data_IF_074278056701
#
_entry.id   IF_074278056701
#
_cell.length_a   1.000
_cell.length_b   1.000
_cell.length_c   1.000
_cell.angle_alpha   90.00
_cell.angle_beta   90.00
_cell.angle_gamma   90.00
#
_symmetry.space_group_name_H-M   'P 1'
#
loop_
_entity.id
_entity.type
_entity.pdbx_description
1 polymer ?
#
# COMPACT_ATOMS: atom_id res chain seq x y z
N UNK A 1 -36.79 3.29 67.02
CA UNK A 1 -35.35 3.75 66.87
C UNK A 1 -34.72 3.69 65.45
N UNK A 2 -35.69 4.51 64.24
CA UNK A 2 -36.04 4.20 63.03
C UNK A 2 -34.93 5.15 62.00
N UNK A 3 -33.25 5.74 62.99
CA UNK A 3 -32.84 6.59 62.11
C UNK A 3 -31.52 5.55 61.29
N UNK A 4 -31.08 4.40 61.98
CA UNK A 4 -29.68 3.89 61.51
C UNK A 4 -30.58 2.91 60.00
N UNK A 5 -31.74 2.35 60.10
CA UNK A 5 -32.35 1.57 58.87
C UNK A 5 -32.46 2.77 58.01
N UNK A 6 -33.04 3.89 57.95
CA UNK A 6 -32.81 4.83 57.21
C UNK A 6 -31.41 5.42 56.27
N UNK A 7 -30.43 5.66 57.01
CA UNK A 7 -29.44 6.15 57.14
C UNK A 7 -28.52 5.01 56.05
N UNK A 8 -28.98 3.73 56.22
CA UNK A 8 -28.12 2.63 55.63
C UNK A 8 -28.98 2.44 53.86
N UNK A 9 -30.15 2.84 54.02
CA UNK A 9 -30.84 2.63 52.77
C UNK A 9 -30.62 3.73 52.05
N UNK A 10 -30.43 5.11 52.31
CA UNK A 10 -29.99 5.93 51.67
C UNK A 10 -28.59 6.03 51.17
N UNK A 11 -27.55 5.34 51.96
CA UNK A 11 -26.30 5.30 51.41
C UNK A 11 -26.27 3.80 50.28
N UNK A 12 -27.02 3.20 50.16
CA UNK A 12 -27.32 2.03 49.11
C UNK A 12 -28.29 2.61 47.91
N UNK A 13 -29.51 3.58 47.85
CA UNK A 13 -29.40 4.43 46.58
C UNK A 13 -28.49 5.40 45.95
N UNK A 14 -27.94 5.69 46.95
CA UNK A 14 -27.00 6.82 46.23
C UNK A 14 -25.73 6.45 45.74
N UNK A 15 -25.45 4.98 45.90
CA UNK A 15 -24.26 4.31 45.68
C UNK A 15 -25.03 3.79 43.86
N UNK A 16 -26.21 3.34 44.12
CA UNK A 16 -26.97 2.80 42.44
C UNK A 16 -27.16 3.85 41.86
N UNK A 17 -27.07 5.20 41.82
CA UNK A 17 -27.27 6.25 41.26
C UNK A 17 -25.94 6.72 40.54
N UNK A 18 -25.11 6.49 40.45
CA UNK A 18 -23.93 6.81 40.12
C UNK A 18 -23.29 5.66 39.02
N UNK A 19 -23.98 4.66 38.66
CA UNK A 19 -23.53 3.61 38.27
C UNK A 19 -24.57 3.87 36.51
N UNK A 20 -25.34 4.65 36.69
CA UNK A 20 -26.37 4.90 35.25
C UNK A 20 -25.75 6.27 34.69
N UNK A 21 -24.95 6.75 34.19
CA UNK A 21 -24.45 7.53 33.43
C UNK A 21 -24.31 6.93 32.01
N UNK A 22 -25.34 7.30 31.33
CA UNK A 22 -24.43 6.40 29.72
C UNK A 22 -23.15 7.25 29.42
N UNK A 23 -22.10 6.50 28.71
CA UNK A 23 -20.91 6.81 28.69
C UNK A 23 -21.36 7.24 27.34
N UNK A 24 -21.60 8.48 27.13
CA UNK A 24 -21.97 8.60 25.87
C UNK A 24 -20.60 8.55 25.27
N UNK A 25 -20.23 7.98 24.58
CA UNK A 25 -18.68 7.65 23.59
C UNK A 25 -19.02 8.29 22.43
N UNK A 26 -18.05 9.51 23.15
CA UNK A 26 -18.52 10.88 21.64
C UNK A 26 -17.72 9.71 20.62
N UNK A 27 -18.29 8.92 19.57
CA UNK A 27 -17.66 8.69 18.38
C UNK A 27 -16.91 9.66 17.79
N UNK A 28 -15.57 9.95 17.54
CA UNK A 28 -14.94 11.37 17.00
C UNK A 28 -15.33 10.12 15.64
N UNK A 29 -16.04 11.21 14.87
CA UNK A 29 -16.50 10.79 13.24
C UNK A 29 -14.74 11.05 12.69
N UNK A 30 -13.94 9.98 12.61
CA UNK A 30 -13.12 10.16 11.94
C UNK A 30 -12.85 10.60 10.53
N UNK A 31 -12.63 11.63 10.33
CA UNK A 31 -12.49 11.87 8.82
C UNK A 31 -11.61 11.06 7.59
N UNK A 32 -12.71 10.60 6.94
CA UNK A 32 -12.31 9.32 6.47
C UNK A 32 -11.70 10.48 5.32
N UNK A 33 -10.62 10.50 4.76
CA UNK A 33 -9.80 11.52 3.77
C UNK A 33 -9.96 9.75 2.67
N UNK A 34 -10.63 10.45 1.88
CA UNK A 34 -11.20 9.68 0.92
C UNK A 34 -9.90 9.74 -0.47
N UNK A 35 -9.00 9.07 -0.25
CA UNK A 35 -8.19 9.00 -1.19
C UNK A 35 -8.79 9.38 -2.63
N UNK A 36 -8.25 10.38 -3.44
CA UNK A 36 -8.56 9.92 -4.74
C UNK A 36 -8.00 9.25 -5.73
N UNK A 37 -6.39 9.51 -5.42
CA UNK A 37 -5.55 8.62 -6.15
C UNK A 37 -4.43 8.32 -5.18
N UNK A 38 -3.83 7.46 -5.37
CA UNK A 38 -2.09 6.71 -5.02
C UNK A 38 -1.55 6.51 -6.31
N UNK A 39 -0.46 7.06 -6.05
CA UNK A 39 1.10 6.62 -7.10
C UNK A 39 1.78 5.88 -6.58
N UNK A 40 2.60 4.95 -7.06
CA UNK A 40 3.60 3.97 -6.27
C UNK A 40 4.89 4.10 -7.42
N UNK A 41 5.61 4.61 -7.14
CA UNK A 41 6.90 4.39 -8.02
C UNK A 41 7.95 3.68 -7.52
N UNK A 42 8.09 2.94 -8.43
CA UNK A 42 9.62 1.73 -8.23
C UNK A 42 10.27 2.19 -8.70
N UNK A 43 11.62 2.44 -8.49
CA UNK A 43 12.88 2.91 -8.88
C UNK A 43 13.63 1.51 -8.74
N UNK A 44 13.65 0.79 -10.56
CA UNK A 44 14.25 -0.48 -9.97
C UNK A 44 16.12 -0.39 -9.77
N UNK A 45 16.72 -1.20 -9.11
CA UNK A 45 17.99 -1.06 -8.44
C UNK A 45 18.25 0.63 -7.80
N UNK A 46 17.39 1.23 -7.26
CA UNK A 46 17.81 2.51 -6.42
C UNK A 46 18.46 2.52 -5.00
N UNK A 47 19.67 2.35 -5.13
CA UNK A 47 20.79 2.08 -4.12
C UNK A 47 20.35 3.58 -3.34
N UNK A 48 20.18 3.50 -1.90
CA UNK A 48 20.13 4.41 -0.90
C UNK A 48 21.27 5.43 -0.75
N UNK A 49 22.52 4.76 -0.65
CA UNK A 49 23.14 5.11 -0.63
C UNK A 49 23.88 6.37 -1.67
N UNK A 50 23.48 5.87 -2.99
CA UNK A 50 23.62 6.77 -4.23
C UNK A 50 22.93 8.03 -3.99
N UNK A 51 21.59 7.37 -3.94
CA UNK A 51 20.38 8.51 -4.21
C UNK A 51 21.03 9.56 -2.93
N UNK A 52 21.41 9.31 -1.95
CA UNK A 52 21.83 10.29 -0.44
C UNK A 52 23.38 11.38 -1.45
N UNK A 53 23.64 11.02 -1.61
CA UNK A 53 24.79 11.41 -2.49
C UNK A 53 24.25 12.64 -3.35
N UNK A 54 23.81 11.89 -4.36
CA UNK A 54 23.11 12.55 -5.64
C UNK A 54 22.19 13.72 -5.84
N UNK A 55 22.64 14.67 -7.16
CA UNK A 55 21.76 15.79 -6.71
C UNK A 55 20.21 15.46 -7.14
N UNK A 56 19.43 14.66 -6.18
CA UNK A 56 18.02 14.44 -7.03
C UNK A 56 17.36 15.52 -6.32
N UNK A 57 16.58 16.79 -6.41
CA UNK A 57 16.18 17.52 -5.17
C UNK A 57 14.33 17.20 -5.20
N UNK A 58 14.00 16.31 -6.08
CA UNK A 58 12.73 16.02 -5.30
C UNK A 58 12.94 14.91 -5.13
N UNK A 59 13.13 13.85 -4.61
CA UNK A 59 13.38 12.94 -3.84
C UNK A 59 13.86 13.14 -2.59
N UNK A 60 14.85 14.08 -2.54
CA UNK A 60 15.40 14.58 -1.40
C UNK A 60 13.77 15.54 -0.39
N UNK A 61 12.94 16.59 -1.70
CA UNK A 61 11.84 16.64 -0.91
C UNK A 61 10.75 16.04 -0.58
N UNK A 62 11.05 14.79 -1.23
CA UNK A 62 9.54 13.76 -0.77
C UNK A 62 10.36 12.97 0.36
N UNK A 63 11.51 13.13 0.82
CA UNK A 63 11.72 12.47 1.95
C UNK A 63 11.53 13.82 3.02
N UNK A 64 12.37 14.72 2.88
CA UNK A 64 11.87 15.40 4.01
C UNK A 64 10.46 16.23 4.30
N UNK A 65 9.48 15.55 3.33
CA UNK A 65 8.38 16.28 3.69
C UNK A 65 7.43 15.37 3.96
N UNK A 66 7.73 14.50 3.92
CA UNK A 66 6.93 12.44 4.37
C UNK A 66 7.68 11.91 4.95
N UNK A 67 7.33 10.47 4.86
CA UNK A 67 8.05 9.49 5.46
C UNK A 67 8.97 9.21 4.19
N UNK A 68 10.30 8.50 5.49
CA UNK A 68 11.14 7.80 4.62
C UNK A 68 11.69 6.94 5.29
N UNK A 69 12.34 5.88 4.75
CA UNK A 69 13.53 4.95 5.33
C UNK A 69 14.50 4.61 4.60
N UNK A 70 15.81 4.51 4.90
CA UNK A 70 16.87 5.10 3.89
C UNK A 70 17.66 3.31 4.47
N UNK A 71 16.98 2.70 5.52
CA UNK A 71 17.24 1.34 5.83
C UNK A 71 16.34 0.09 5.46
N UNK A 72 15.42 0.05 4.50
CA UNK A 72 14.31 -0.49 4.02
C UNK A 72 14.85 -1.54 3.43
N UNK A 73 13.98 -2.97 3.39
CA UNK A 73 15.34 -4.31 3.01
C UNK A 73 14.04 -5.05 1.95
N UNK A 74 14.77 -4.81 0.77
CA UNK A 74 13.93 -5.80 -0.17
C UNK A 74 14.07 -7.37 0.29
N UNK A 75 13.13 -8.44 -0.38
CA UNK A 75 13.41 -10.17 -0.23
C UNK A 75 14.76 -10.39 -1.36
N UNK A 76 14.85 -11.59 -0.68
CA UNK A 76 15.86 -12.08 -1.22
C UNK A 76 15.63 -13.61 -1.86
N UNK A 77 15.65 -14.11 -3.39
CA UNK A 77 17.23 -12.64 -4.06
C UNK A 77 16.57 -11.27 -4.64
N UNK A 78 17.27 -10.80 -4.26
CA UNK A 78 17.26 -8.97 -4.51
C UNK A 78 17.49 -9.15 -5.85
N UNK A 79 16.21 -9.65 -6.97
CA UNK A 79 16.44 -9.59 -8.19
C UNK A 79 14.76 -9.24 -8.59
N UNK A 80 15.01 -8.21 -9.70
CA UNK A 80 13.58 -7.11 -10.37
C UNK A 80 12.31 -8.09 -10.48
N UNK A 81 11.92 -9.29 -10.98
CA UNK A 81 10.59 -9.96 -10.82
C UNK A 81 10.40 -10.50 -10.05
N UNK A 82 11.41 -10.61 -8.52
CA UNK A 82 10.68 -11.31 -6.93
C UNK A 82 10.40 -10.14 -6.49
N UNK A 83 11.35 -9.20 -6.40
CA UNK A 83 11.37 -7.85 -5.56
C UNK A 83 9.85 -7.32 -5.85
N UNK A 84 9.98 -6.89 -7.28
CA UNK A 84 8.08 -6.33 -7.32
C UNK A 84 7.12 -6.89 -7.07
N UNK A 85 7.48 -8.62 -7.11
CA UNK A 85 5.94 -9.70 -7.24
C UNK A 85 5.69 -9.24 -5.26
N UNK A 86 6.95 -8.99 -4.80
CA UNK A 86 6.51 -9.20 -3.33
C UNK A 86 5.97 -7.83 -2.85
N UNK A 87 6.46 -6.53 -3.70
CA UNK A 87 6.01 -5.54 -3.31
C UNK A 87 4.18 -4.88 -3.79
N UNK A 88 3.94 -5.48 -5.20
CA UNK A 88 2.87 -5.62 -5.66
C UNK A 88 1.63 -6.38 -4.69
N UNK A 89 2.27 -7.65 -4.09
CA UNK A 89 1.40 -8.73 -3.32
C UNK A 89 1.36 -8.48 -2.00
N UNK A 90 2.09 -8.08 -1.34
CA UNK A 90 2.52 -7.50 0.44
C UNK A 90 2.93 -8.87 0.69
N UNK A 91 4.03 -9.84 -0.40
CA UNK A 91 3.72 -11.18 0.51
C UNK A 91 5.19 -11.77 0.75
N UNK A 92 5.70 -12.52 1.24
CA UNK A 92 7.25 -13.44 1.29
C UNK A 92 7.08 -14.46 -0.26
N UNK A 93 8.45 -14.49 -0.84
CA UNK A 93 8.83 -15.12 -1.83
C UNK A 93 7.94 -16.28 -1.75
N UNK A 94 7.96 -17.30 -0.77
CA UNK A 94 7.24 -18.18 -0.24
C UNK A 94 5.64 -18.08 -1.15
N UNK A 95 5.04 -16.69 -0.46
CA UNK A 95 3.52 -16.94 -0.10
C UNK A 95 3.54 -16.89 -1.68
N UNK A 96 3.53 -15.94 -2.45
CA UNK A 96 3.50 -15.21 -3.78
C UNK A 96 4.38 -16.10 -5.23
N UNK A 97 5.18 -17.28 -4.79
CA UNK A 97 5.76 -18.00 -5.22
C UNK A 97 6.48 -17.81 -6.46
N UNK A 98 6.73 -16.57 -7.30
CA UNK A 98 7.45 -15.70 -7.94
C UNK A 98 8.78 -16.15 -7.21
N UNK A 99 9.74 -17.10 -7.76
CA UNK A 99 11.03 -17.40 -7.29
C UNK A 99 12.56 -17.58 -8.57
N UNK A 100 11.36 -16.95 -9.62
CA UNK A 100 12.67 -16.89 -11.03
C UNK A 100 12.51 -15.30 -11.55
N UNK A 101 13.93 -14.99 -12.15
CA UNK A 101 14.00 -13.75 -13.38
C UNK A 101 14.18 -14.32 -14.88
N UNK A 102 13.68 -15.92 -15.12
CA UNK A 102 13.23 -16.22 -16.02
C UNK A 102 12.12 -16.12 -17.15
N UNK A 103 13.07 -15.83 -18.28
CA UNK A 103 12.05 -15.27 -19.35
C UNK A 103 11.19 -16.17 -20.26
N UNK A 104 9.81 -16.71 -19.48
CA UNK A 104 8.59 -17.29 -20.14
C UNK A 104 7.95 -16.29 -20.74
N UNK A 105 8.08 -15.97 -22.24
CA UNK A 105 7.35 -16.41 -23.34
C UNK A 105 7.44 -14.67 -23.50
N UNK A 106 7.49 -14.16 -25.48
CA UNK A 106 7.04 -13.10 -25.73
C UNK A 106 6.05 -13.17 -26.62
N UNK A 107 4.84 -12.82 -26.64
CA UNK A 107 4.48 -11.50 -26.01
C UNK A 107 3.93 -11.84 -24.74
N UNK A 108 4.12 -11.70 -23.93
CA UNK A 108 3.60 -11.74 -22.13
C UNK A 108 2.47 -12.68 -22.46
N UNK A 109 2.73 -14.04 -21.31
CA UNK A 109 2.21 -15.08 -21.51
C UNK A 109 1.06 -14.42 -20.16
N UNK A 110 -0.01 -14.79 -20.57
CA UNK A 110 -0.86 -14.12 -19.59
C UNK A 110 -1.22 -15.54 -18.21
N UNK A 111 -0.40 -15.79 -17.35
CA UNK A 111 -0.08 -16.43 -16.56
C UNK A 111 0.42 -15.50 -15.80
N UNK A 112 -0.61 -14.73 -14.33
CA UNK A 112 -0.24 -13.80 -13.63
C UNK A 112 0.37 -14.56 -12.38
N UNK A 113 1.04 -14.28 -11.37
CA UNK A 113 1.30 -14.35 -9.98
C UNK A 113 -0.16 -14.54 -9.36
N UNK A 114 -0.41 -16.06 -9.21
CA UNK A 114 -1.94 -16.43 -8.70
C UNK A 114 -2.37 -15.52 -7.36
N UNK A 115 -1.37 -14.94 -7.00
CA UNK A 115 -1.60 -13.63 -5.96
C UNK A 115 -2.29 -13.06 -5.92
N UNK A 116 -3.59 -12.13 -5.88
CA UNK A 116 -3.70 -10.42 -6.30
C UNK A 116 -3.00 -9.58 -5.67
N UNK A 117 -2.54 -8.47 -6.56
CA UNK A 117 -1.73 -7.66 -6.47
C UNK A 117 -2.84 -6.95 -6.00
N UNK A 118 -2.14 -5.69 -5.03
CA UNK A 118 -2.95 -4.51 -4.36
C UNK A 118 -4.04 -4.25 -5.66
N UNK A 119 -3.07 -4.14 -6.79
CA UNK A 119 -4.04 -3.22 -8.20
C UNK A 119 -5.37 -3.81 -8.29
N UNK A 120 -5.21 -5.68 -8.74
CA UNK A 120 -5.93 -6.40 -8.78
C UNK A 120 -7.09 -6.35 -7.81
N UNK A 121 -6.81 -6.02 -6.29
CA UNK A 121 -7.78 -5.36 -5.04
C UNK A 121 -8.15 -4.38 -5.34
N UNK A 122 -7.24 -3.35 -5.60
CA UNK A 122 -8.23 -2.06 -6.00
C UNK A 122 -9.36 -1.81 -7.09
N UNK A 123 -9.11 -2.29 -7.87
CA UNK A 123 -10.19 -2.82 -9.20
C UNK A 123 -11.27 -3.17 -9.11
N UNK A 124 -10.76 -4.42 -7.96
CA UNK A 124 -12.44 -5.28 -7.34
C UNK A 124 -13.19 -4.00 -6.42
N UNK A 125 -12.55 -3.45 -6.12
CA UNK A 125 -13.40 -2.50 -5.19
C UNK A 125 -13.99 -0.93 -5.96
N UNK A 126 -13.44 -1.19 -7.38
CA UNK A 126 -13.99 -0.27 -8.19
C UNK A 126 -13.31 0.86 -8.22
N UNK A 127 -11.62 0.84 -7.94
CA UNK A 127 -11.05 1.50 -8.72
C UNK A 127 -10.22 1.57 -9.87
N UNK A 128 -9.96 3.20 -10.82
CA UNK A 128 -9.66 2.75 -12.15
C UNK A 128 -7.89 2.35 -11.78
N UNK A 129 -7.18 1.27 -12.30
CA UNK A 129 -5.93 0.91 -12.18
C UNK A 129 -5.04 1.18 -13.41
N UNK A 130 -3.55 1.65 -13.48
CA UNK A 130 -2.61 1.55 -14.29
C UNK A 130 -1.70 1.24 -14.05
N UNK A 131 -0.87 1.10 -15.31
CA UNK A 131 0.50 0.27 -14.80
C UNK A 131 1.50 0.54 -15.93
N UNK A 132 1.98 1.73 -16.19
CA UNK A 132 3.08 2.38 -16.93
C UNK A 132 4.23 1.63 -16.90
N UNK A 133 5.17 0.96 -17.35
CA UNK A 133 6.70 0.66 -17.14
C UNK A 133 7.53 0.85 -18.44
N UNK A 134 8.66 0.59 -17.46
CA UNK A 134 10.03 0.97 -18.64
C UNK A 134 10.67 -0.65 -19.23
N UNK A 135 10.47 -1.50 -17.91
CA UNK A 135 10.68 -2.80 -18.56
C UNK A 135 10.00 -3.78 -18.74
N UNK A 136 10.30 -4.31 -19.97
CA UNK A 136 9.43 -5.20 -20.99
C UNK A 136 8.79 -6.14 -19.87
N UNK A 137 9.49 -7.07 -18.83
CA UNK A 137 9.23 -7.95 -17.75
C UNK A 137 8.04 -8.02 -16.94
N UNK A 138 7.85 -6.86 -16.74
CA UNK A 138 6.64 -6.25 -15.76
C UNK A 138 5.07 -6.50 -15.63
N UNK A 139 4.96 -6.80 -17.61
CA UNK A 139 3.92 -7.58 -17.64
C UNK A 139 3.31 -7.85 -16.91
N UNK A 140 3.80 -9.66 -16.13
CA UNK A 140 3.35 -10.14 -15.27
C UNK A 140 2.79 -10.00 -14.43
N UNK A 141 2.90 -8.53 -13.87
CA UNK A 141 1.89 -8.03 -12.95
C UNK A 141 0.28 -7.58 -13.35
N UNK A 142 0.12 -7.42 -14.59
CA UNK A 142 -1.48 -7.23 -15.07
C UNK A 142 -2.09 -8.31 -14.74
N UNK A 143 -2.42 -8.25 -13.62
CA UNK A 143 -3.46 -9.76 -13.76
C UNK A 143 -5.21 -9.65 -14.82
N UNK A 144 -5.57 -8.45 -14.62
CA UNK A 144 -6.99 -7.88 -15.17
C UNK A 144 -6.55 -7.03 -16.58
N UNK A 145 -7.91 -7.35 -17.63
CA UNK A 145 -7.28 -7.04 -18.75
C UNK A 145 -7.74 -5.17 -18.41
N UNK A 146 -8.89 -4.60 -17.70
CA UNK A 146 -8.96 -3.60 -17.18
C UNK A 146 -8.31 -2.45 -17.09
N UNK A 147 -7.09 -3.33 -16.43
CA UNK A 147 -6.11 -2.61 -15.92
C UNK A 147 -5.17 -1.85 -17.21
N UNK A 148 -5.01 -0.35 -16.86
CA UNK A 148 -4.36 -0.03 -18.43
C UNK A 148 -2.99 -0.40 -18.19
N UNK A 149 -2.20 -0.84 -19.28
CA UNK A 149 -0.85 -1.23 -19.06
C UNK A 149 -0.01 -0.81 -20.59
N UNK A 150 1.10 -0.01 -19.86
CA UNK A 150 2.16 1.02 -21.17
C UNK A 150 3.48 -0.30 -20.62
N UNK A 151 3.99 -0.63 -21.23
CA UNK A 151 5.68 -0.92 -21.70
C UNK A 151 6.13 0.41 -22.54
N UNK A 152 6.60 1.00 -21.75
CA UNK A 152 7.34 2.04 -22.58
C UNK A 152 8.36 2.29 -23.35
N UNK A 153 9.03 2.09 -24.25
CA UNK A 153 9.92 1.37 -24.93
C UNK A 153 11.39 2.54 -25.42
N UNK A 154 10.79 3.81 -25.13
CA UNK A 154 11.78 4.95 -25.43
C UNK A 154 12.73 5.12 -23.93
N UNK A 155 12.61 4.66 -23.27
CA UNK A 155 13.68 5.05 -22.11
C UNK A 155 12.27 5.81 -21.01
N UNK A 156 13.02 6.47 -19.73
CA UNK A 156 12.29 6.73 -18.85
C UNK A 156 11.75 7.70 -18.90
N UNK A 157 11.91 8.40 -20.08
CA UNK A 157 10.70 10.13 -21.05
C UNK A 157 9.97 9.52 -21.24
N UNK A 158 9.72 8.29 -22.15
CA UNK A 158 8.53 7.68 -22.20
C UNK A 158 7.44 7.26 -21.06
N UNK A 159 8.30 6.85 -20.06
CA UNK A 159 7.37 6.66 -18.89
C UNK A 159 6.26 7.21 -18.51
N UNK A 160 7.52 8.52 -18.46
CA UNK A 160 6.72 10.04 -17.83
C UNK A 160 5.70 10.32 -18.73
N UNK A 161 6.14 10.65 -19.58
CA UNK A 161 5.06 11.18 -20.87
C UNK A 161 3.91 10.08 -21.03
N UNK A 162 3.72 9.08 -20.85
CA UNK A 162 3.02 7.86 -21.06
C UNK A 162 1.48 8.33 -19.48
N UNK A 163 2.06 8.34 -18.40
CA UNK A 163 1.60 8.84 -16.93
C UNK A 163 1.01 10.02 -16.98
N UNK A 164 1.90 11.09 -17.39
CA UNK A 164 1.25 12.31 -17.76
C UNK A 164 -0.58 12.41 -18.49
N UNK A 165 -0.61 11.23 -19.73
CA UNK A 165 -1.40 10.81 -20.02
C UNK A 165 -2.73 10.19 -19.56
N UNK A 166 -3.10 9.72 -17.99
CA UNK A 166 -4.12 9.04 -17.18
C UNK A 166 -4.21 10.00 -16.36
#
# INVERSE_FOLDING_TARGET
MPIRQRLISALCAMVALICIAPNISTVSAQTTFVLSRVIVISLDGARPDAILQANTPNMHMLAERGTASWTAQTVYPSVTNIGHASMLTGLSVEQHGVNHNDSFVFPCPSLPIETPTFLTLAQQAAYSTAIVVGKERLCYFRQLEETDYTFAREGDRSVVDRVLEL
#
